data_IF_650042537857
#
_entry.id   IF_650042537857
#
_cell.length_a   1.000
_cell.length_b   1.000
_cell.length_c   1.000
_cell.angle_alpha   90.00
_cell.angle_beta   90.00
_cell.angle_gamma   90.00
#
_symmetry.space_group_name_H-M   'P 1'
#
loop_
_entity.id
_entity.type
_entity.pdbx_description
1 polymer ?
#
# COMPACT_ATOMS: atom_id res chain seq x y z
N UNK A 1 -8.88 -19.49 -9.99
CA UNK A 1 -7.32 -20.05 -10.25
C UNK A 1 -6.71 -20.27 -8.84
N UNK A 2 -5.86 -21.12 -8.05
CA UNK A 2 -5.40 -21.12 -6.90
C UNK A 2 -4.00 -20.87 -7.53
N UNK A 3 -3.24 -19.82 -6.23
CA UNK A 3 -2.17 -19.56 -6.51
C UNK A 3 -1.19 -19.88 -5.30
N UNK A 4 0.11 -20.37 -5.20
CA UNK A 4 1.18 -20.90 -4.41
C UNK A 4 1.84 -19.21 -3.70
N UNK A 5 2.16 -19.38 -2.59
CA UNK A 5 3.17 -18.95 -2.58
C UNK A 5 4.33 -18.29 -3.04
N UNK A 6 5.21 -18.82 -3.58
CA UNK A 6 6.11 -18.66 -4.58
C UNK A 6 5.65 -17.77 -5.54
N UNK A 7 4.43 -18.50 -6.55
CA UNK A 7 4.12 -17.32 -7.23
C UNK A 7 3.52 -16.34 -7.27
N UNK A 8 2.35 -15.82 -5.88
CA UNK A 8 2.35 -15.09 -5.47
C UNK A 8 3.47 -14.10 -5.21
N UNK A 9 4.82 -14.28 -5.12
CA UNK A 9 5.72 -13.40 -3.96
C UNK A 9 6.27 -13.25 -5.47
N UNK A 10 6.42 -14.17 -7.16
CA UNK A 10 7.31 -14.18 -8.06
C UNK A 10 7.42 -12.72 -8.43
N UNK A 11 8.90 -12.22 -8.60
CA UNK A 11 9.45 -10.90 -9.18
C UNK A 11 9.49 -10.64 -10.33
N UNK A 12 9.69 -9.68 -10.88
CA UNK A 12 10.14 -8.98 -11.95
C UNK A 12 11.84 -9.11 -12.70
N UNK A 13 12.20 -9.39 -13.59
CA UNK A 13 13.47 -9.60 -13.80
C UNK A 13 13.43 -7.93 -14.36
N UNK A 14 14.76 -7.16 -14.10
CA UNK A 14 14.84 -5.57 -14.12
C UNK A 14 16.01 -5.87 -15.06
N UNK A 15 16.27 -4.62 -16.31
CA UNK A 15 16.99 -4.50 -16.65
C UNK A 15 18.14 -3.30 -15.97
N UNK A 16 17.46 -2.31 -15.30
CA UNK A 16 18.41 -1.33 -14.56
C UNK A 16 17.67 -1.20 -13.07
N UNK A 17 18.60 -1.18 -11.86
CA UNK A 17 17.62 -0.73 -10.61
C UNK A 17 17.40 0.28 -10.44
N UNK A 18 16.22 1.01 -10.15
CA UNK A 18 15.24 2.51 -9.78
C UNK A 18 16.42 2.95 -8.66
N UNK A 19 16.68 4.01 -9.59
CA UNK A 19 17.84 4.79 -8.60
C UNK A 19 17.11 5.95 -8.32
N UNK A 20 16.53 6.38 -7.60
CA UNK A 20 16.80 8.18 -7.18
C UNK A 20 17.37 8.66 -6.06
N UNK A 21 17.79 10.39 -6.14
CA UNK A 21 18.41 10.71 -5.00
C UNK A 21 19.27 9.98 -4.04
N UNK A 22 20.28 9.35 -4.57
CA UNK A 22 21.08 8.76 -4.25
C UNK A 22 20.24 7.46 -3.30
N UNK A 23 18.76 7.01 -3.34
CA UNK A 23 18.72 5.76 -2.35
C UNK A 23 18.42 4.73 -3.84
N UNK A 24 18.65 3.56 -3.52
CA UNK A 24 18.12 2.26 -4.39
C UNK A 24 16.42 1.93 -4.08
N UNK A 25 15.59 2.37 -5.26
CA UNK A 25 14.24 2.25 -4.61
C UNK A 25 13.83 1.03 -4.71
N UNK A 26 12.07 0.39 -4.55
CA UNK A 26 11.63 -0.57 -4.84
C UNK A 26 11.39 -0.15 -6.47
N UNK A 27 11.58 -1.58 -6.78
CA UNK A 27 11.30 -2.33 -8.16
C UNK A 27 12.42 -1.65 -8.79
N UNK A 28 12.25 -1.92 -10.10
CA UNK A 28 13.80 -1.48 -11.15
C UNK A 28 12.70 -0.91 -12.64
N UNK A 29 13.70 -0.45 -13.86
CA UNK A 29 12.87 0.09 -14.75
C UNK A 29 13.27 -1.21 -15.73
N UNK A 30 12.53 -1.42 -17.04
CA UNK A 30 12.57 -1.80 -18.36
C UNK A 30 13.74 -1.10 -19.02
N UNK A 31 13.94 -1.79 -20.64
CA UNK A 31 14.78 -1.55 -21.28
C UNK A 31 14.29 0.17 -21.90
N UNK A 32 13.16 0.62 -21.71
CA UNK A 32 12.42 1.75 -22.17
C UNK A 32 12.77 2.72 -20.90
N UNK A 33 13.19 2.40 -19.81
CA UNK A 33 13.47 2.81 -18.80
C UNK A 33 11.58 3.56 -17.90
N UNK A 34 10.45 2.69 -18.35
CA UNK A 34 9.47 2.43 -17.28
C UNK A 34 9.91 1.52 -15.96
N UNK A 35 9.65 2.41 -14.81
CA UNK A 35 9.02 1.96 -13.62
C UNK A 35 8.27 -0.04 -13.64
N UNK A 36 8.56 -0.62 -13.29
CA UNK A 36 8.17 -1.82 -12.75
C UNK A 36 8.06 -2.35 -11.74
N UNK A 37 6.81 -2.61 -10.72
CA UNK A 37 6.85 -2.99 -9.45
C UNK A 37 7.24 -4.63 -9.46
N UNK A 38 8.10 -4.55 -8.19
CA UNK A 38 8.69 -5.59 -8.32
C UNK A 38 7.66 -7.60 -8.16
N UNK A 39 6.95 -7.24 -6.72
CA UNK A 39 5.92 -8.66 -6.89
C UNK A 39 4.66 -8.47 -7.60
N UNK A 40 4.52 -8.52 -9.19
CA UNK A 40 3.31 -8.16 -9.47
C UNK A 40 3.23 -9.04 -11.15
N UNK A 41 4.33 -9.94 -10.79
CA UNK A 41 4.39 -10.74 -12.12
C UNK A 41 3.11 -11.87 -12.52
N UNK A 42 2.36 -11.86 -11.51
CA UNK A 42 1.21 -12.82 -11.65
C UNK A 42 0.16 -11.61 -11.66
N UNK A 43 -0.03 -10.69 -10.52
CA UNK A 43 -0.66 -9.79 -9.70
C UNK A 43 -2.00 -9.54 -10.76
N UNK A 44 -1.76 -8.98 -11.63
CA UNK A 44 -2.59 -8.69 -12.82
C UNK A 44 -4.06 -10.16 -13.46
N UNK A 45 -3.32 -11.11 -13.88
CA UNK A 45 -4.11 -12.12 -13.96
C UNK A 45 -4.66 -12.56 -12.80
N UNK A 46 -3.87 -12.72 -11.79
CA UNK A 46 -4.56 -13.05 -10.04
C UNK A 46 -5.81 -12.37 -10.20
N UNK A 47 -5.69 -10.89 -10.24
CA UNK A 47 -6.79 -9.72 -9.43
C UNK A 47 -7.91 -10.20 -10.51
N UNK A 48 -7.58 -10.74 -11.74
CA UNK A 48 -8.98 -10.57 -12.70
C UNK A 48 -9.75 -11.90 -12.85
N UNK A 49 -8.73 -12.94 -12.44
CA UNK A 49 -9.27 -14.47 -11.91
C UNK A 49 -10.04 -14.10 -10.62
N UNK A 50 -9.63 -13.76 -9.93
CA UNK A 50 -10.52 -13.32 -8.51
C UNK A 50 -11.44 -12.84 -8.30
N UNK A 51 -11.76 -11.72 -9.47
CA UNK A 51 -12.50 -10.83 -9.72
C UNK A 51 -13.83 -11.73 -10.62
N UNK A 52 -13.48 -12.53 -11.58
CA UNK A 52 -14.29 -13.21 -12.20
C UNK A 52 -14.84 -13.76 -11.15
N UNK A 53 -14.30 -14.54 -10.23
CA UNK A 53 -14.59 -15.73 -8.98
C UNK A 53 -15.85 -14.99 -8.65
N UNK A 54 -15.58 -13.43 -7.74
CA UNK A 54 -16.56 -13.25 -7.00
C UNK A 54 -18.07 -12.92 -7.82
N UNK A 55 -17.44 -12.14 -9.27
CA UNK A 55 -18.96 -11.97 -9.84
C UNK A 55 -19.47 -13.09 -10.00
N UNK A 56 -18.93 -14.03 -10.75
CA UNK A 56 -19.84 -15.85 -11.12
C UNK A 56 -20.81 -16.08 -10.20
N UNK A 57 -20.16 -15.65 -8.38
CA UNK A 57 -21.09 -15.86 -7.10
C UNK A 57 -22.28 -14.46 -6.42
N UNK A 58 -22.06 -13.55 -7.75
CA UNK A 58 -23.09 -12.74 -7.79
C UNK A 58 -23.00 -11.37 -6.34
N UNK A 59 -21.37 -11.41 -6.66
CA UNK A 59 -20.69 -10.61 -5.68
C UNK A 59 -20.61 -9.13 -6.29
N UNK A 60 -21.03 -7.83 -5.82
CA UNK A 60 -20.85 -6.76 -6.89
C UNK A 60 -19.56 -6.21 -5.87
N UNK A 61 -18.52 -5.83 -7.13
CA UNK A 61 -17.43 -4.87 -6.96
C UNK A 61 -17.87 -3.45 -6.52
N UNK A 62 -17.57 -2.78 -5.95
CA UNK A 62 -17.15 -1.33 -6.53
C UNK A 62 -16.51 -0.57 -6.67
N UNK A 63 -16.93 -0.08 -7.09
CA UNK A 63 -15.66 1.01 -7.79
C UNK A 63 -15.35 2.00 -6.68
N UNK A 64 -13.87 1.89 -6.49
CA UNK A 64 -13.10 2.76 -5.31
C UNK A 64 -12.66 4.20 -5.83
N UNK A 65 -13.01 4.65 -6.85
CA UNK A 65 -12.77 5.89 -7.66
C UNK A 65 -13.42 6.72 -6.92
N UNK A 66 -12.76 6.85 -5.34
CA UNK A 66 -13.53 8.61 -4.99
C UNK A 66 -12.30 9.31 -4.88
N UNK A 67 -12.38 10.79 -5.46
CA UNK A 67 -11.57 11.80 -5.42
C UNK A 67 -11.83 12.31 -3.61
N UNK A 68 -11.08 11.91 -3.28
CA UNK A 68 -10.72 12.36 -1.44
C UNK A 68 -10.36 13.23 -1.61
N UNK A 69 -8.98 13.83 -2.76
CA UNK A 69 -8.36 15.12 -2.68
C UNK A 69 -9.18 16.37 -3.20
N UNK A 70 -10.14 15.98 -3.80
CA UNK A 70 -11.00 17.54 -4.16
C UNK A 70 -12.09 17.99 -3.53
N UNK A 71 -12.05 17.46 -2.02
CA UNK A 71 -12.33 18.26 -1.03
C UNK A 71 -11.67 19.50 -0.75
N UNK A 72 -12.80 20.48 -0.88
CA UNK A 72 -12.21 22.03 0.21
C UNK A 72 -11.05 22.28 1.11
N UNK A 73 -10.72 21.18 1.71
CA UNK A 73 -9.82 21.37 2.72
C UNK A 73 -8.15 21.09 2.21
N UNK A 74 -8.11 20.21 1.45
CA UNK A 74 -7.18 19.56 0.44
C UNK A 74 -6.22 21.16 -0.48
N UNK A 75 -5.30 21.75 -0.67
CA UNK A 75 -4.88 22.50 -1.38
C UNK A 75 -4.92 21.96 -2.82
N UNK A 76 -5.10 22.47 -3.47
CA UNK A 76 -5.05 21.94 -5.50
C UNK A 76 -3.74 22.37 -5.62
N UNK A 77 -3.22 21.55 -6.68
CA UNK A 77 -2.00 21.63 -7.13
C UNK A 77 -0.96 23.30 -7.64
N UNK A 78 -2.35 24.45 -7.72
CA UNK A 78 -1.77 25.27 -7.61
C UNK A 78 -1.52 26.54 -7.01
N UNK A 79 -2.32 26.08 -5.84
CA UNK A 79 -2.07 26.43 -4.52
C UNK A 79 -0.34 26.09 -3.97
N UNK A 80 -0.43 24.54 -3.85
CA UNK A 80 0.67 23.97 -3.40
C UNK A 80 1.97 24.78 -4.27
N UNK A 81 1.81 25.07 -5.18
CA UNK A 81 3.58 25.29 -6.32
C UNK A 81 3.02 26.88 -5.98
N UNK A 82 2.54 27.23 -5.56
CA UNK A 82 1.99 29.13 -5.25
C UNK A 82 2.78 29.11 -3.79
N UNK A 83 2.79 27.77 -2.96
CA UNK A 83 3.08 28.21 -1.36
C UNK A 83 4.81 27.84 -1.72
N UNK A 84 5.43 26.33 -2.28
CA UNK A 84 6.41 26.25 -3.01
C UNK A 84 7.55 27.54 -3.26
N UNK A 85 6.69 28.26 -4.07
CA UNK A 85 7.85 29.24 -5.09
C UNK A 85 7.08 30.40 -4.23
N UNK A 86 6.82 30.64 -2.90
CA UNK A 86 6.81 31.64 -1.83
C UNK A 86 8.05 31.48 -0.57
N UNK A 87 8.72 29.50 -0.68
CA UNK A 87 9.35 29.69 0.04
C UNK A 87 8.87 28.63 1.21
N UNK A 88 7.22 28.61 1.53
CA UNK A 88 6.73 28.09 1.97
C UNK A 88 6.29 26.53 1.56
N UNK A 89 7.73 25.87 1.67
CA UNK A 89 7.48 24.42 0.71
C UNK A 89 7.32 23.73 1.85
N UNK A 90 7.72 23.91 3.33
CA UNK A 90 7.84 23.07 4.59
C UNK A 90 6.94 21.94 4.59
N UNK A 91 5.30 22.57 4.08
CA UNK A 91 4.45 21.29 4.30
C UNK A 91 4.07 20.47 3.63
N UNK A 92 4.65 20.64 2.48
CA UNK A 92 4.95 19.80 1.21
C UNK A 92 5.88 18.35 1.75
N UNK A 93 7.49 18.77 2.34
CA UNK A 93 8.73 18.34 3.06
C UNK A 93 7.84 17.37 4.47
N UNK A 94 7.01 18.01 5.00
CA UNK A 94 6.47 17.11 6.17
C UNK A 94 5.80 16.07 5.90
N UNK A 95 4.52 16.26 4.46
CA UNK A 95 3.59 15.20 4.26
C UNK A 95 4.37 14.16 3.45
N UNK A 96 5.46 14.49 2.64
CA UNK A 96 6.17 13.14 1.92
C UNK A 96 7.04 12.91 3.46
N UNK A 97 7.46 13.34 4.53
CA UNK A 97 8.10 12.83 5.01
C UNK A 97 7.24 11.93 6.42
N UNK A 98 6.24 12.36 6.85
CA UNK A 98 5.21 11.84 7.60
C UNK A 98 4.59 10.60 6.58
N UNK A 99 4.42 10.26 5.24
CA UNK A 99 3.70 9.61 4.88
C UNK A 99 4.49 8.10 4.64
N UNK A 100 5.97 8.36 4.44
CA UNK A 100 6.63 7.82 4.15
C UNK A 100 7.31 6.75 5.48
N UNK A 101 7.21 7.84 6.39
CA UNK A 101 7.51 7.05 7.81
C UNK A 101 6.05 6.18 8.21
N UNK A 102 4.74 6.48 7.38
CA UNK A 102 3.66 5.49 7.96
C UNK A 102 4.07 4.05 7.06
N UNK A 103 4.21 4.55 5.99
CA UNK A 103 4.53 3.35 5.07
C UNK A 103 5.48 2.23 5.38
N UNK A 104 6.53 2.89 6.00
CA UNK A 104 7.60 2.12 6.40
C UNK A 104 6.66 1.20 7.46
N UNK A 105 5.82 1.76 8.56
CA UNK A 105 4.86 0.83 9.62
C UNK A 105 4.16 -0.27 8.83
N UNK A 106 3.77 -0.06 7.83
CA UNK A 106 3.06 -1.16 6.67
C UNK A 106 3.98 -2.33 6.62
N UNK A 107 5.14 -2.21 6.95
CA UNK A 107 6.17 -3.66 6.86
C UNK A 107 5.05 -4.84 8.05
N UNK A 108 4.93 -4.43 8.91
CA UNK A 108 4.29 -5.12 9.93
C UNK A 108 3.15 -5.95 9.12
N UNK A 109 2.34 -5.43 8.16
CA UNK A 109 1.10 -6.69 7.49
C UNK A 109 2.15 -8.15 6.93
N UNK A 110 3.22 -7.70 6.63
CA UNK A 110 4.33 -9.35 6.35
C UNK A 110 3.81 -10.25 7.62
N UNK A 111 3.69 -10.30 8.28
CA UNK A 111 3.87 -10.67 9.76
C UNK A 111 2.22 -11.12 10.30
N UNK A 112 1.56 -10.47 9.69
CA UNK A 112 -0.33 -10.94 9.49
C UNK A 112 -0.35 -12.55 9.49
N UNK A 113 -1.44 -13.21 10.31
CA UNK A 113 -1.54 -14.17 10.12
C UNK A 113 -3.14 -14.19 10.14
N UNK A 114 -4.15 -14.26 9.42
CA UNK A 114 -5.25 -14.58 8.79
C UNK A 114 -5.71 -16.24 9.97
N UNK A 115 -7.09 -16.17 10.13
CA UNK A 115 -7.46 -17.09 9.83
C UNK A 115 -7.95 -17.99 9.04
N UNK A 116 -8.34 -19.03 9.16
CA UNK A 116 -8.79 -19.99 7.85
C UNK A 116 -10.24 -19.40 7.71
N UNK A 117 -10.59 -18.45 6.23
CA UNK A 117 -12.20 -17.93 5.95
C UNK A 117 -12.83 -19.08 6.04
N UNK A 118 -12.78 -20.13 5.71
CA UNK A 118 -13.53 -21.28 5.29
C UNK A 118 -14.04 -21.85 6.00
N UNK A 119 -13.35 -21.92 7.70
CA UNK A 119 -14.12 -22.23 8.62
C UNK A 119 -15.47 -22.03 9.23
N UNK A 120 -15.63 -19.98 8.48
CA UNK A 120 -17.17 -19.83 8.72
C UNK A 120 -17.55 -19.58 7.34
N UNK A 121 -17.33 -19.40 6.35
CA UNK A 121 -17.84 -19.28 4.70
C UNK A 121 -18.28 -20.76 4.25
N UNK A 122 -19.23 -21.07 4.25
CA UNK A 122 -20.11 -22.26 4.02
C UNK A 122 -19.70 -22.40 2.53
N UNK A 123 -19.28 -21.09 1.88
CA UNK A 123 -19.10 -21.57 0.01
C UNK A 123 -17.55 -21.57 0.00
N UNK A 124 -17.49 -22.93 -0.86
CA UNK A 124 -15.78 -22.54 -0.87
C UNK A 124 -14.99 -21.62 -1.70
N UNK A 125 -14.31 -20.71 -1.08
CA UNK A 125 -13.39 -19.56 -1.34
C UNK A 125 -12.20 -19.65 -2.27
N UNK A 126 -11.63 -21.05 -2.45
CA UNK A 126 -10.32 -21.36 -2.58
C UNK A 126 -9.77 -20.56 -4.29
N UNK A 127 -10.56 -20.28 -4.61
CA UNK A 127 -10.40 -19.42 -6.19
C UNK A 127 -10.57 -18.15 -5.88
N UNK A 128 -10.46 -17.67 -5.01
CA UNK A 128 -10.62 -16.09 -4.36
C UNK A 128 -9.22 -15.50 -3.57
N UNK A 129 -9.37 -14.24 -3.65
CA UNK A 129 -8.52 -13.51 -2.86
C UNK A 129 -8.22 -13.62 -1.54
N UNK A 130 -9.30 -14.05 -0.75
CA UNK A 130 -9.37 -14.43 0.61
C UNK A 130 -8.50 -15.72 0.76
N UNK A 131 -8.41 -16.59 -0.06
CA UNK A 131 -8.16 -17.98 0.35
C UNK A 131 -6.04 -17.85 0.12
N UNK A 132 -5.88 -16.27 -0.51
CA UNK A 132 -4.63 -16.14 -0.37
C UNK A 132 -3.50 -15.24 0.37
N UNK A 133 -4.91 -14.82 1.08
CA UNK A 133 -4.24 -14.05 2.35
C UNK A 133 -2.63 -14.23 3.42
N UNK A 134 -2.88 -15.65 3.39
CA UNK A 134 -1.46 -15.65 4.24
C UNK A 134 -0.42 -17.22 3.07
N UNK A 135 -0.91 -16.92 1.54
CA UNK A 135 -0.16 -17.69 0.88
C UNK A 135 0.49 -16.62 -0.14
N UNK A 136 0.68 -15.31 0.70
CA UNK A 136 1.78 -14.32 0.00
C UNK A 136 1.24 -13.20 -0.24
N UNK A 137 0.21 -12.74 0.21
CA UNK A 137 -0.59 -11.23 -0.08
C UNK A 137 0.03 -10.37 1.08
N UNK A 138 -0.35 -11.02 2.01
CA UNK A 138 -0.21 -9.80 3.31
C UNK A 138 1.54 -9.71 3.06
N UNK A 139 2.49 -10.55 2.89
CA UNK A 139 4.10 -10.29 2.70
C UNK A 139 4.49 -9.56 1.81
N UNK A 140 3.65 -9.73 0.84
CA UNK A 140 3.61 -8.98 -0.50
C UNK A 140 3.70 -7.68 -0.48
N UNK A 141 2.56 -7.11 0.12
CA UNK A 141 1.90 -6.01 0.65
C UNK A 141 3.34 -5.16 2.16
N UNK A 142 3.39 -6.00 2.42
CA UNK A 142 4.02 -5.25 3.52
C UNK A 142 5.52 -5.72 3.34
N UNK A 143 6.34 -5.63 2.29
CA UNK A 143 6.98 -5.88 1.50
C UNK A 143 7.44 -4.65 0.66
N UNK A 144 6.22 -4.65 0.15
CA UNK A 144 6.32 -3.36 -0.84
C UNK A 144 5.97 -1.87 0.07
N UNK A 145 5.82 -1.87 1.07
CA UNK A 145 5.35 -0.34 1.87
C UNK A 145 6.78 -0.84 2.76
N UNK A 146 7.59 -1.18 3.71
CA UNK A 146 8.00 -1.20 4.72
C UNK A 146 9.50 -2.10 4.38
N UNK A 147 9.85 -2.56 2.94
CA UNK A 147 10.80 -3.25 2.54
C UNK A 147 11.25 -4.84 2.57
N UNK A 148 11.65 -5.90 1.93
CA UNK A 148 11.89 -7.23 2.23
C UNK A 148 13.40 -6.54 3.24
N UNK A 149 13.62 -7.53 4.32
CA UNK A 149 14.37 -7.61 5.04
C UNK A 149 15.95 -7.97 4.36
N UNK A 150 15.72 -8.85 3.73
CA UNK A 150 16.77 -9.64 3.11
C UNK A 150 17.14 -8.73 1.67
N UNK A 151 16.64 -7.89 1.77
CA UNK A 151 17.20 -6.74 0.54
C UNK A 151 17.64 -5.84 1.09
N UNK A 152 18.69 -4.81 0.52
CA UNK A 152 19.08 -4.24 0.42
C UNK A 152 17.78 -3.02 -0.42
N UNK A 153 17.34 -3.46 -1.05
CA UNK A 153 16.16 -2.60 -2.03
C UNK A 153 15.25 -1.57 -1.30
N UNK A 154 15.48 -0.21 -1.03
CA UNK A 154 14.30 0.17 -0.64
C UNK A 154 13.33 0.21 -0.80
N UNK A 155 11.82 0.30 -0.19
CA UNK A 155 9.98 0.64 -0.67
C UNK A 155 9.75 1.11 -0.71
N UNK A 156 8.47 1.62 -0.48
CA UNK A 156 7.23 2.73 -0.70
C UNK A 156 7.56 3.80 0.29
N UNK A 157 7.79 3.64 1.66
CA UNK A 157 8.62 4.94 2.26
C UNK A 157 9.98 5.42 2.06
N UNK A 158 10.74 4.35 1.37
CA UNK A 158 12.09 5.01 0.27
C UNK A 158 11.91 5.61 -0.90
N UNK A 159 10.59 5.50 -1.49
CA UNK A 159 10.27 6.40 -2.84
C UNK A 159 9.85 7.69 -1.65
N UNK A 160 9.38 7.80 -1.00
CA UNK A 160 8.42 9.41 -0.65
C UNK A 160 9.97 9.87 -0.06
N UNK A 161 10.79 9.37 0.73
CA UNK A 161 12.31 9.65 0.98
C UNK A 161 12.79 10.69 0.00
N UNK A 162 12.98 9.92 -1.05
CA UNK A 162 13.79 10.10 -2.21
C UNK A 162 13.18 11.13 -3.11
N UNK A 163 11.91 11.31 -3.43
CA UNK A 163 10.95 12.38 -4.22
C UNK A 163 10.78 13.92 -2.81
N UNK A 164 11.12 13.83 -1.63
CA UNK A 164 11.40 14.95 -0.92
C UNK A 164 12.38 14.99 -1.24
N UNK A 165 13.77 14.66 -0.59
CA UNK A 165 15.33 14.76 -0.93
C UNK A 165 15.18 15.62 -2.52
N UNK A 166 14.86 14.83 -3.82
CA UNK A 166 15.55 15.41 -4.48
C UNK A 166 14.73 16.88 -4.82
N UNK A 167 13.02 16.98 -3.69
CA UNK A 167 12.96 18.39 -4.35
C UNK A 167 13.57 19.54 -3.39
N UNK A 168 13.81 19.19 -2.10
CA UNK A 168 13.90 20.06 -1.45
C UNK A 168 15.55 20.09 -0.61
N UNK A 169 15.98 18.95 -0.95
CA UNK A 169 17.08 18.51 -0.15
C UNK A 169 17.29 17.27 1.16
N UNK A 170 18.22 16.82 1.21
CA UNK A 170 18.09 16.03 2.52
C UNK A 170 18.17 17.12 3.86
N UNK A 171 17.53 16.71 5.01
CA UNK A 171 17.55 17.61 5.89
C UNK A 171 17.06 18.99 5.73
N UNK A 172 16.41 18.91 4.84
CA UNK A 172 15.61 20.96 4.44
C UNK A 172 14.85 21.56 5.47
N UNK A 173 14.20 20.83 6.25
CA UNK A 173 13.37 20.72 7.06
C UNK A 173 13.92 19.96 8.86
N UNK A 174 13.36 20.75 10.03
CA UNK A 174 13.23 19.48 11.02
C UNK A 174 11.82 17.80 10.61
N UNK A 175 12.36 16.91 11.10
CA UNK A 175 11.36 15.92 11.21
C UNK A 175 10.23 15.87 11.77
N UNK A 176 8.81 16.13 11.30
CA UNK A 176 8.17 16.56 12.28
C UNK A 176 7.72 15.22 13.02
N UNK A 177 6.77 15.94 14.03
CA UNK A 177 5.95 14.77 14.74
C UNK A 177 4.86 13.76 14.39
N UNK A 178 5.22 12.61 14.15
CA UNK A 178 4.58 11.93 13.52
C UNK A 178 3.44 11.16 14.36
N UNK A 179 2.18 11.28 14.24
CA UNK A 179 1.21 10.16 14.88
C UNK A 179 1.56 8.87 14.93
N UNK A 180 1.63 8.25 16.63
CA UNK A 180 2.30 7.05 16.72
C UNK A 180 0.66 5.55 15.98
N UNK A 181 -0.62 6.25 15.62
CA UNK A 181 -1.86 5.56 14.60
C UNK A 181 -2.21 6.53 14.02
N UNK A 182 -2.99 6.41 12.74
CA UNK A 182 -3.50 7.07 11.75
C UNK A 182 -5.00 5.88 12.06
N UNK A 183 -5.19 4.76 12.82
CA UNK A 183 -6.03 3.99 12.55
C UNK A 183 -7.20 5.11 14.11
N UNK A 184 -8.70 4.54 13.88
CA UNK A 184 -9.74 4.76 15.19
C UNK A 184 -9.10 4.17 16.55
N UNK A 185 -9.07 5.19 17.09
CA UNK A 185 -8.63 4.33 18.69
C UNK A 185 -9.66 3.19 19.02
N UNK A 186 -9.26 2.50 19.64
CA UNK A 186 -9.53 0.86 20.39
C UNK A 186 -11.44 1.23 20.44
N UNK A 187 -12.66 0.79 19.91
CA UNK A 187 -13.47 0.89 19.78
C UNK A 187 -14.72 -0.51 20.70
N UNK A 188 -13.83 -0.98 21.02
CA UNK A 188 -14.23 -2.40 21.22
C UNK A 188 -14.63 -3.24 20.08
N UNK A 189 -15.70 -4.23 20.40
CA UNK A 189 -16.09 -5.60 19.64
C UNK A 189 -17.26 -4.55 18.78
N UNK A 190 -17.23 -4.84 17.05
CA UNK A 190 -18.19 -4.24 16.20
C UNK A 190 -19.18 -5.51 15.41
N UNK A 191 -18.34 -6.17 15.63
CA UNK A 191 -18.99 -7.34 15.26
C UNK A 191 -18.66 -8.86 16.05
N UNK A 192 -19.56 -8.80 17.41
CA UNK A 192 -19.67 -9.54 18.32
C UNK A 192 -19.72 -11.26 17.88
N UNK A 193 -20.86 -11.29 17.12
CA UNK A 193 -21.10 -12.90 16.38
C UNK A 193 -19.93 -12.95 16.14
N UNK A 194 -18.44 -12.59 15.74
CA UNK A 194 -17.88 -12.94 15.24
C UNK A 194 -17.09 -13.87 15.99
N UNK A 195 -16.24 -15.04 15.96
CA UNK A 195 -14.91 -15.21 16.62
C UNK A 195 -14.07 -13.82 16.38
N UNK A 196 -13.50 -13.47 17.20
CA UNK A 196 -12.19 -12.35 17.84
C UNK A 196 -11.17 -12.30 16.67
N UNK A 197 -10.37 -13.18 16.53
CA UNK A 197 -9.65 -13.20 15.72
C UNK A 197 -9.92 -12.64 14.01
N UNK A 198 -11.08 -13.49 13.37
CA UNK A 198 -12.09 -13.29 12.37
C UNK A 198 -12.06 -11.66 12.38
N UNK A 199 -12.86 -10.68 13.20
CA UNK A 199 -13.41 -9.35 13.64
C UNK A 199 -12.20 -8.73 13.55
N UNK A 200 -10.79 -8.91 13.61
CA UNK A 200 -9.61 -8.53 13.79
C UNK A 200 -9.16 -8.21 12.65
N UNK A 201 -8.76 -9.52 11.61
CA UNK A 201 -8.55 -9.15 10.56
C UNK A 201 -9.61 -8.37 9.52
N UNK A 202 -10.68 -8.46 9.69
CA UNK A 202 -11.64 -7.33 9.35
C UNK A 202 -11.77 -6.39 9.10
N UNK A 203 -11.23 -5.66 10.35
CA UNK A 203 -10.71 -4.34 11.03
C UNK A 203 -9.71 -4.03 9.70
N UNK A 204 -8.48 -4.61 10.21
CA UNK A 204 -7.53 -4.58 9.69
C UNK A 204 -7.77 -4.26 7.78
N UNK A 205 -8.41 -5.35 7.14
CA UNK A 205 -8.57 -5.08 5.76
C UNK A 205 -9.13 -3.64 6.13
N UNK A 206 -10.11 -3.08 6.73
CA UNK A 206 -10.73 -2.19 6.15
C UNK A 206 -10.13 -1.12 6.60
N UNK A 207 -9.06 -0.89 7.49
CA UNK A 207 -8.06 0.12 7.86
C UNK A 207 -7.20 0.00 6.45
N UNK A 208 -6.68 -1.07 5.95
CA UNK A 208 -5.93 -0.96 4.68
C UNK A 208 -6.48 -0.56 3.46
N UNK A 209 -7.61 -0.65 3.24
CA UNK A 209 -8.63 -0.15 2.68
C UNK A 209 -8.66 1.29 2.26
N UNK A 210 -9.29 1.80 3.65
CA UNK A 210 -9.27 3.29 3.28
C UNK A 210 -7.90 3.84 2.74
N UNK A 211 -6.77 3.89 3.74
CA UNK A 211 -5.30 3.85 3.50
C UNK A 211 -5.54 4.03 2.18
N UNK A 212 -5.32 3.24 1.36
CA UNK A 212 -5.14 2.45 -0.03
C UNK A 212 -5.91 3.33 -1.38
N UNK A 213 -7.32 4.00 -1.03
CA UNK A 213 -8.11 4.87 -1.22
C UNK A 213 -7.87 6.11 -1.75
N UNK A 214 -7.21 6.61 -0.13
CA UNK A 214 -6.39 7.71 0.11
C UNK A 214 -5.22 7.92 -0.50
N UNK A 215 -4.30 6.96 -0.68
CA UNK A 215 -3.21 6.75 -0.72
C UNK A 215 -2.69 7.17 -2.28
N UNK A 216 -4.18 6.52 -3.68
CA UNK A 216 -4.20 6.64 -4.72
C UNK A 216 -4.78 7.54 -4.95
N UNK A 217 -5.31 8.45 -4.56
CA UNK A 217 -6.03 10.12 -4.44
C UNK A 217 -5.01 10.97 -4.11
N UNK A 218 -3.72 10.45 -3.36
CA UNK A 218 -3.10 11.45 -3.40
C UNK A 218 -1.54 11.08 -4.43
N UNK A 219 -1.42 9.87 -4.63
CA UNK A 219 -0.34 10.18 -5.96
C UNK A 219 -0.81 10.59 -6.71
N UNK A 220 -2.00 10.51 -7.57
CA UNK A 220 -2.79 11.22 -8.33
C UNK A 220 -2.64 12.77 -8.43
N UNK A 221 -2.44 13.26 -7.52
CA UNK A 221 -2.02 14.58 -6.95
C UNK A 221 -0.94 15.49 -7.62
#
# INVERSE_FOLDING_TARGET
MIYTTEEILSEHEYESPNRMAGYLLHGGLDGEGNYITPRTKIRWQAVNEWTDALNKRGCELLDSSVDILAHDNFPTMDQAKLLINKGEGQFLWNSLTITGIIEARGRVLAEVKAPDFQDIIVEDISDTCIAHMNKGLFIAHGFDEGGDPDSDQGAHDQMWFASRDLLFGKDAYPIPEVPDSIGRPEQGREMPDLPAEYEGILQLLMQVLMIEIRAESFFSY
#
